data_IF_052720529481
#
_entry.id   IF_052720529481
#
_cell.length_a   1.000
_cell.length_b   1.000
_cell.length_c   1.000
_cell.angle_alpha   90.00
_cell.angle_beta   90.00
_cell.angle_gamma   90.00
#
_symmetry.space_group_name_H-M   'P 1'
#
loop_
_entity.id
_entity.type
_entity.pdbx_description
1 polymer ?
#
# COMPACT_ATOMS: atom_id res chain seq x y z
N UNK A 1 18.82 -18.29 14.20
CA UNK A 1 17.51 -18.47 14.34
C UNK A 1 16.50 -17.62 14.97
N UNK A 2 16.49 -16.34 13.70
CA UNK A 2 15.68 -14.72 14.15
C UNK A 2 14.79 -14.48 13.35
N UNK A 3 14.26 -15.62 12.51
CA UNK A 3 13.31 -15.26 10.77
C UNK A 3 12.43 -15.58 11.28
N UNK A 4 11.76 -16.20 12.03
CA UNK A 4 9.98 -16.20 12.18
C UNK A 4 9.69 -15.21 12.40
N UNK A 5 9.92 -14.41 13.51
CA UNK A 5 8.68 -13.21 13.83
C UNK A 5 8.75 -12.26 12.50
N UNK A 6 9.77 -11.91 12.00
CA UNK A 6 10.45 -10.68 11.11
C UNK A 6 8.98 -11.27 10.02
N UNK A 7 9.23 -12.25 9.67
CA UNK A 7 8.13 -13.25 8.42
C UNK A 7 6.76 -12.46 8.65
N UNK A 8 6.51 -12.89 10.28
CA UNK A 8 4.79 -13.04 10.69
C UNK A 8 4.71 -11.32 10.38
N UNK A 9 6.14 -10.59 10.90
CA UNK A 9 5.54 -8.77 10.70
C UNK A 9 5.36 -8.43 9.36
N UNK A 10 6.11 -9.09 8.58
CA UNK A 10 5.69 -8.81 6.72
C UNK A 10 4.65 -8.91 6.48
N UNK A 11 4.20 -10.12 6.91
CA UNK A 11 2.58 -11.09 6.41
C UNK A 11 1.55 -9.72 7.00
N UNK A 12 1.91 -9.30 8.01
CA UNK A 12 1.12 -8.65 8.80
C UNK A 12 0.91 -7.05 8.24
N UNK A 13 2.10 -6.53 7.55
CA UNK A 13 1.86 -5.65 6.74
C UNK A 13 1.06 -5.22 5.46
N UNK A 14 1.28 -6.92 4.92
CA UNK A 14 0.85 -7.11 3.63
C UNK A 14 -0.20 -7.04 3.63
N UNK A 15 -1.21 -7.03 4.62
CA UNK A 15 -2.90 -7.09 4.78
C UNK A 15 -3.48 -6.09 5.34
N UNK A 16 -2.35 -4.84 5.24
CA UNK A 16 -2.39 -3.53 5.89
C UNK A 16 -3.10 -2.46 5.10
N UNK A 17 -4.35 -2.04 5.29
CA UNK A 17 -4.86 -0.66 4.25
C UNK A 17 -3.54 0.40 4.38
N UNK A 18 -3.76 0.70 3.00
CA UNK A 18 -2.58 1.73 2.62
C UNK A 18 -3.27 3.58 1.75
N UNK A 19 -4.19 3.35 2.29
CA UNK A 19 -5.13 4.60 2.73
C UNK A 19 -6.23 4.97 2.78
N UNK A 20 -6.82 5.73 3.44
CA UNK A 20 -8.14 6.17 4.20
C UNK A 20 -9.20 7.50 3.45
N UNK A 21 -9.82 7.42 3.07
CA UNK A 21 -11.06 8.55 3.49
C UNK A 21 -11.06 8.42 4.68
N UNK A 22 -11.14 10.28 5.01
CA UNK A 22 -11.49 10.71 5.88
C UNK A 22 -12.96 11.76 6.13
N UNK A 23 -14.14 11.46 7.04
CA UNK A 23 -15.07 12.37 6.93
C UNK A 23 -15.82 12.67 5.13
N UNK A 24 -15.34 11.84 4.42
CA UNK A 24 -15.55 11.37 2.68
C UNK A 24 -15.01 12.87 2.26
N UNK A 25 -14.16 13.23 2.53
CA UNK A 25 -13.65 14.44 2.05
C UNK A 25 -12.26 14.43 1.90
N UNK A 26 -11.08 13.77 3.00
CA UNK A 26 -9.71 13.74 3.06
C UNK A 26 -9.05 12.07 2.46
N UNK A 27 -8.61 12.55 1.83
CA UNK A 27 -7.61 11.14 1.39
C UNK A 27 -6.08 11.40 1.82
N UNK A 28 -6.12 10.19 2.68
CA UNK A 28 -5.09 9.96 3.72
C UNK A 28 -4.07 8.86 3.08
N UNK A 29 -2.56 8.91 2.79
CA UNK A 29 -2.10 8.14 2.44
C UNK A 29 -0.37 7.99 2.98
N UNK A 30 0.06 7.23 2.95
CA UNK A 30 1.57 7.57 3.52
C UNK A 30 2.59 7.90 2.96
N UNK A 31 3.05 7.86 1.49
CA UNK A 31 4.22 8.62 1.14
C UNK A 31 3.59 9.80 -0.12
N UNK A 32 1.85 9.90 -0.30
CA UNK A 32 1.48 10.32 -1.42
C UNK A 32 1.12 10.16 -2.53
N UNK A 33 0.88 10.80 -3.74
CA UNK A 33 0.13 10.23 -4.42
C UNK A 33 1.03 10.05 -5.70
N UNK A 34 0.89 8.91 -6.40
CA UNK A 34 1.56 8.75 -7.84
C UNK A 34 1.06 9.34 -9.09
N UNK A 35 1.73 9.90 -9.51
CA UNK A 35 1.69 10.54 -11.10
C UNK A 35 0.49 9.80 -11.96
N UNK A 36 0.89 8.20 -11.71
CA UNK A 36 0.25 7.61 -12.45
C UNK A 36 -2.01 6.99 -12.16
N UNK A 37 -1.83 7.41 -10.90
CA UNK A 37 -3.14 7.51 -9.81
C UNK A 37 -4.61 8.23 -10.65
N UNK A 38 -4.86 8.00 -11.20
CA UNK A 38 -5.58 8.55 -12.27
C UNK A 38 -7.52 8.49 -11.61
N UNK A 39 -7.43 7.83 -10.40
CA UNK A 39 -8.84 7.16 -10.12
C UNK A 39 -8.54 6.61 -8.84
N UNK A 40 -8.95 6.70 -7.75
CA UNK A 40 -9.59 6.29 -6.57
C UNK A 40 -10.27 4.52 -6.62
N UNK A 41 -10.45 4.38 -8.02
CA UNK A 41 -10.53 3.12 -8.17
C UNK A 41 -9.64 2.13 -8.64
N UNK A 42 -8.83 2.82 -8.88
CA UNK A 42 -7.37 1.86 -9.01
C UNK A 42 -7.07 1.47 -7.55
N UNK A 43 -6.96 2.35 -6.26
CA UNK A 43 -6.43 1.86 -5.00
C UNK A 43 -7.46 0.79 -4.47
N UNK A 44 -8.95 1.42 -4.74
CA UNK A 44 -10.00 0.08 -4.57
C UNK A 44 -9.31 -1.20 -4.91
N UNK A 45 -9.14 -1.55 -5.60
CA UNK A 45 -9.12 -2.62 -6.73
C UNK A 45 -7.43 -3.23 -6.15
N UNK A 46 -6.80 -3.40 -5.43
CA UNK A 46 -4.99 -3.50 -4.77
C UNK A 46 -6.15 -4.48 -4.01
N UNK A 47 -5.54 -5.71 -4.78
CA UNK A 47 -6.04 -7.29 -3.43
C UNK A 47 -4.92 -7.12 -2.42
N UNK A 48 -5.11 -7.35 -1.28
CA UNK A 48 -4.44 -7.87 -0.28
C UNK A 48 -4.65 -9.50 0.20
N UNK A 49 -3.41 -10.12 0.40
CA UNK A 49 -1.87 -9.58 0.56
C UNK A 49 -1.51 -8.85 -0.44
N UNK A 50 -0.68 -8.15 0.06
CA UNK A 50 0.40 -7.31 -1.49
C UNK A 50 1.41 -7.63 -0.83
N UNK A 51 2.72 -8.08 -1.28
CA UNK A 51 3.96 -7.91 -1.46
C UNK A 51 4.26 -6.36 -1.92
N UNK A 52 5.49 -5.30 -1.53
CA UNK A 52 5.85 -4.57 -2.42
C UNK A 52 6.40 -5.07 -3.41
N UNK A 53 5.96 -4.35 -4.98
CA UNK A 53 6.87 -4.57 -5.71
C UNK A 53 8.01 -4.05 -6.07
N UNK A 54 9.00 -5.15 -6.19
CA UNK A 54 10.28 -4.75 -6.63
C UNK A 54 10.59 -3.64 -7.76
N UNK A 55 10.36 -4.04 -9.14
CA UNK A 55 10.01 -2.73 -10.41
C UNK A 55 9.43 -1.92 -10.26
N UNK A 56 9.45 -1.19 -10.74
CA UNK A 56 8.91 -0.07 -11.15
C UNK A 56 7.67 0.21 -11.50
N UNK A 57 7.41 -1.32 -12.19
CA UNK A 57 5.99 -1.28 -13.02
C UNK A 57 5.17 -1.51 -11.88
N UNK A 58 4.18 -0.82 -11.49
CA UNK A 58 2.85 -0.91 -11.24
C UNK A 58 2.47 0.33 -10.14
N UNK A 59 1.52 1.16 -10.86
CA UNK A 59 1.09 2.31 -10.82
C UNK A 59 0.69 2.95 -8.99
N UNK A 60 1.37 2.28 -7.71
CA UNK A 60 1.41 2.65 -6.52
C UNK A 60 2.46 2.42 -5.54
N UNK A 61 3.54 2.75 -6.32
CA UNK A 61 5.17 2.55 -5.09
C UNK A 61 4.85 3.40 -4.42
N UNK A 62 4.54 5.14 -5.12
CA UNK A 62 4.31 6.10 -3.98
C UNK A 62 3.39 6.31 -2.46
N UNK A 63 2.37 5.60 -2.77
CA UNK A 63 1.45 5.20 -1.60
C UNK A 63 1.78 4.07 -1.05
N UNK A 64 2.08 3.14 -1.12
CA UNK A 64 2.64 2.05 -0.43
C UNK A 64 3.96 2.09 0.64
N UNK A 65 4.94 3.30 -0.16
CA UNK A 65 6.14 3.25 0.27
C UNK A 65 6.65 2.94 1.93
N UNK A 66 5.67 3.01 3.00
CA UNK A 66 5.98 3.03 4.26
C UNK A 66 4.93 2.16 5.00
N UNK A 67 5.57 1.08 4.23
CA UNK A 67 4.99 -0.08 5.90
C UNK A 67 6.03 -1.01 5.45
#
# INVERSE_FOLDING_TARGET
>A
ETQPALNTFTDCFNCLPIAAIVDEKIFCCHGGLSPDLQSMEQIRRIMRPTDVPDTDLHNIKHITQLL
#
